data_IF_703326176629
#
_entry.id   IF_703326176629
#
_cell.length_a   1.000
_cell.length_b   1.000
_cell.length_c   1.000
_cell.angle_alpha   90.00
_cell.angle_beta   90.00
_cell.angle_gamma   90.00
#
_symmetry.space_group_name_H-M   'P 1'
#
loop_
_entity.id
_entity.type
_entity.pdbx_description
1 polymer ?
#
# COMPACT_ATOMS: atom_id res chain seq x y z
N UNK A 1 -18.60 -48.11 18.42
CA UNK A 1 -18.06 -46.74 18.99
C UNK A 1 -18.49 -45.98 17.26
N UNK A 2 -18.77 -45.25 16.90
CA UNK A 2 -19.14 -44.46 16.07
C UNK A 2 -18.36 -42.90 16.03
N UNK A 3 -17.70 -42.39 15.83
CA UNK A 3 -17.21 -40.97 15.87
C UNK A 3 -17.98 -40.55 15.31
N UNK A 4 -18.55 -39.36 15.37
CA UNK A 4 -19.11 -38.43 14.30
C UNK A 4 -18.26 -37.23 14.40
N UNK A 5 -18.06 -37.00 12.97
CA UNK A 5 -16.80 -36.22 13.13
C UNK A 5 -18.20 -34.32 12.23
N UNK A 6 -18.06 -33.81 13.22
CA UNK A 6 -19.24 -32.35 13.53
C UNK A 6 -18.14 -32.10 11.79
N UNK A 7 -18.36 -31.17 11.03
CA UNK A 7 -17.81 -30.41 10.29
C UNK A 7 -18.36 -29.71 10.77
N UNK A 8 -17.61 -28.78 10.69
CA UNK A 8 -17.50 -27.01 10.96
C UNK A 8 -18.58 -26.15 9.75
N UNK A 9 -19.64 -26.35 9.89
CA UNK A 9 -20.44 -25.83 8.68
C UNK A 9 -20.11 -23.99 8.86
N UNK A 10 -19.06 -23.93 7.43
CA UNK A 10 -18.65 -22.03 7.32
C UNK A 10 -20.24 -21.90 7.08
N UNK A 11 -21.13 -20.63 7.66
CA UNK A 11 -21.94 -19.70 7.84
C UNK A 11 -21.26 -19.11 6.67
N UNK A 12 -22.14 -19.83 5.19
CA UNK A 12 -22.37 -18.59 3.94
C UNK A 12 -23.37 -17.52 4.29
N UNK A 13 -23.19 -16.93 5.04
CA UNK A 13 -24.15 -15.73 4.67
C UNK A 13 -23.77 -15.17 2.97
N UNK A 14 -25.03 -14.80 3.28
CA UNK A 14 -24.50 -13.94 0.63
C UNK A 14 -24.25 -12.48 1.25
N UNK A 15 -23.48 -12.03 0.92
CA UNK A 15 -21.96 -11.21 1.02
C UNK A 15 -22.65 -10.03 0.33
N UNK A 16 -23.14 -8.89 1.25
CA UNK A 16 -23.74 -7.43 0.40
C UNK A 16 -23.11 -7.27 -0.59
N UNK A 17 -23.89 -6.54 -2.31
CA UNK A 17 -23.56 -6.16 -3.53
C UNK A 17 -22.67 -5.27 -3.30
N UNK A 18 -21.41 -4.85 -4.48
CA UNK A 18 -20.50 -3.62 -4.27
C UNK A 18 -19.21 -4.00 -4.02
N UNK A 19 -19.10 -5.42 -3.03
CA UNK A 19 -17.89 -5.73 -2.18
C UNK A 19 -16.66 -5.85 -3.34
N UNK A 20 -15.22 -6.16 -3.37
CA UNK A 20 -14.70 -6.92 -4.03
C UNK A 20 -14.31 -8.08 -2.98
N UNK A 21 -14.30 -9.35 -3.93
CA UNK A 21 -14.22 -10.78 -3.21
C UNK A 21 -13.19 -11.02 -4.16
N UNK A 22 -12.34 -12.71 -3.19
CA UNK A 22 -11.49 -13.00 -4.08
C UNK A 22 -12.22 -14.56 -4.64
N UNK A 23 -12.19 -15.09 -5.94
CA UNK A 23 -12.15 -16.17 -6.36
C UNK A 23 -10.96 -17.25 -7.17
N UNK A 24 -10.83 -17.96 -5.99
CA UNK A 24 -9.15 -18.08 -6.26
C UNK A 24 -7.72 -17.29 -6.57
N UNK A 25 -7.34 -17.32 -8.12
CA UNK A 25 -6.56 -16.21 -8.34
C UNK A 25 -7.05 -14.73 -8.82
N UNK A 26 -8.14 -14.77 -9.13
CA UNK A 26 -9.13 -13.37 -9.16
C UNK A 26 -9.96 -12.71 -8.49
N UNK A 27 -10.07 -11.19 -8.32
CA UNK A 27 -10.61 -10.43 -7.82
C UNK A 27 -11.83 -10.67 -8.66
N UNK A 28 -12.82 -10.30 -7.82
CA UNK A 28 -14.68 -10.13 -8.35
C UNK A 28 -15.07 -9.18 -7.80
N UNK A 29 -15.84 -8.29 -8.45
CA UNK A 29 -16.84 -7.31 -8.18
C UNK A 29 -18.34 -7.01 -8.36
N UNK A 30 -19.49 -7.81 -7.72
CA UNK A 30 -20.61 -8.53 -8.27
C UNK A 30 -20.42 -9.48 -9.01
N UNK A 31 -19.97 -10.46 -9.24
CA UNK A 31 -19.47 -11.47 -9.88
C UNK A 31 -18.62 -11.18 -11.12
N UNK A 32 -17.84 -9.79 -11.09
CA UNK A 32 -17.28 -10.02 -12.42
C UNK A 32 -15.86 -9.33 -12.25
N UNK A 33 -15.02 -9.91 -13.38
CA UNK A 33 -13.52 -9.82 -13.06
C UNK A 33 -13.09 -8.38 -12.47
N UNK A 34 -12.69 -7.74 -11.30
CA UNK A 34 -12.32 -6.40 -10.57
C UNK A 34 -10.55 -6.32 -10.94
N UNK A 35 -10.43 -6.05 -12.47
CA UNK A 35 -9.02 -6.10 -12.59
C UNK A 35 -8.71 -3.99 -12.13
N UNK A 36 -7.19 -3.95 -11.29
CA UNK A 36 -6.86 -2.89 -10.60
C UNK A 36 -5.91 -2.55 -11.71
N UNK A 37 -6.21 -1.24 -11.42
CA UNK A 37 -5.12 0.00 -11.79
C UNK A 37 -5.58 0.85 -10.81
N UNK A 38 -4.30 1.44 -9.96
CA UNK A 38 -4.65 2.09 -8.98
C UNK A 38 -3.13 2.71 -8.88
N UNK A 39 -2.98 3.93 -7.45
CA UNK A 39 -1.83 4.58 -7.46
C UNK A 39 -2.33 4.90 -6.09
N UNK A 40 -0.59 4.73 -5.24
CA UNK A 40 -0.46 5.46 -3.75
C UNK A 40 -0.75 6.58 -3.79
N UNK A 41 -1.45 6.82 -2.38
CA UNK A 41 -1.85 8.52 -2.36
C UNK A 41 -1.85 8.29 -0.97
N UNK A 42 -0.91 7.90 -0.19
CA UNK A 42 -0.42 7.73 1.54
C UNK A 42 -1.04 9.25 1.79
N UNK A 43 -1.34 9.93 1.13
CA UNK A 43 -1.49 11.63 2.49
C UNK A 43 -2.65 12.21 2.24
N UNK A 44 -4.08 11.14 1.46
CA UNK A 44 -5.40 11.27 0.78
C UNK A 44 -5.83 11.65 2.69
N UNK A 45 -5.55 11.00 3.47
CA UNK A 45 -6.39 12.00 4.84
C UNK A 45 -6.12 12.63 5.63
N UNK A 46 -4.97 13.73 5.02
CA UNK A 46 -4.48 14.70 5.49
C UNK A 46 -5.16 15.90 4.61
N UNK A 47 -5.19 15.69 3.47
CA UNK A 47 -5.90 16.63 2.54
C UNK A 47 -7.10 16.93 3.27
N UNK A 48 -7.74 15.35 3.31
CA UNK A 48 -9.49 15.11 3.72
C UNK A 48 -9.60 16.02 5.17
N UNK A 49 -8.44 16.90 6.00
CA UNK A 49 -9.06 17.39 6.99
C UNK A 49 -9.81 18.81 6.99
N UNK A 50 -10.47 19.14 7.66
CA UNK A 50 -10.79 20.66 8.14
C UNK A 50 -9.69 21.63 8.96
N UNK A 51 -8.62 20.80 9.13
CA UNK A 51 -7.83 21.32 9.52
C UNK A 51 -6.87 22.45 8.58
N UNK A 52 -5.88 23.20 9.27
CA UNK A 52 -4.83 24.23 8.51
C UNK A 52 -4.11 23.31 7.54
N UNK A 53 -3.58 22.52 8.04
CA UNK A 53 -3.02 21.31 7.18
C UNK A 53 -3.61 20.53 6.04
N UNK A 54 -4.82 20.39 6.09
CA UNK A 54 -6.09 20.19 5.14
C UNK A 54 -5.82 20.95 3.75
N UNK A 55 -6.28 19.87 2.87
CA UNK A 55 -6.91 20.37 1.29
C UNK A 55 -7.70 19.88 0.50
N UNK A 56 -9.08 19.96 0.95
CA UNK A 56 -10.41 18.85 0.66
C UNK A 56 -10.51 19.60 -0.75
N UNK A 57 -10.10 20.86 -1.07
CA UNK A 57 -10.71 21.16 -2.57
C UNK A 57 -9.44 20.32 -3.58
N UNK A 58 -8.37 20.28 -2.99
CA UNK A 58 -7.20 19.90 -3.79
C UNK A 58 -7.30 18.58 -4.02
N UNK A 59 -7.79 17.89 -2.98
CA UNK A 59 -8.24 16.36 -2.93
C UNK A 59 -9.15 15.76 -4.33
N UNK A 60 -10.30 16.43 -3.67
CA UNK A 60 -10.95 16.28 -4.95
C UNK A 60 -10.85 16.32 -6.47
N UNK A 61 -9.73 17.36 -6.49
CA UNK A 61 -9.44 17.58 -7.91
C UNK A 61 -8.20 16.40 -7.72
N UNK A 62 -7.43 16.25 -7.29
CA UNK A 62 -6.75 14.60 -7.17
C UNK A 62 -7.29 13.48 -7.97
N UNK A 63 -8.79 13.33 -7.35
CA UNK A 63 -9.51 12.48 -7.27
C UNK A 63 -9.94 12.23 -8.29
N UNK A 64 -10.55 13.51 -8.88
CA UNK A 64 -10.91 13.64 -10.11
C UNK A 64 -9.93 13.43 -11.48
N UNK A 65 -8.65 14.06 -11.12
CA UNK A 65 -7.77 13.64 -12.43
C UNK A 65 -7.36 11.85 -12.26
N UNK A 66 -7.51 11.29 -11.32
CA UNK A 66 -7.00 9.79 -11.20
C UNK A 66 -8.15 8.98 -11.67
N UNK A 67 -9.57 9.58 -11.52
CA UNK A 67 -10.54 8.79 -11.90
C UNK A 67 -10.65 9.24 -13.44
N UNK A 68 -10.09 10.22 -14.03
CA UNK A 68 -10.18 10.50 -15.87
C UNK A 68 -9.43 9.81 -16.74
N UNK A 69 -8.04 9.47 -15.22
CA UNK A 69 -7.22 8.38 -15.84
C UNK A 69 -7.55 7.10 -15.75
N UNK A 70 -8.27 6.95 -15.95
CA UNK A 70 -9.37 5.47 -15.55
C UNK A 70 -8.81 4.71 -14.38
N UNK A 71 -8.25 5.11 -13.53
CA UNK A 71 -7.85 4.56 -12.16
C UNK A 71 -9.21 4.02 -10.85
N UNK A 72 -8.99 2.93 -10.64
CA UNK A 72 -10.14 2.59 -9.94
C UNK A 72 -9.73 1.67 -8.36
N UNK A 73 -8.76 2.37 -7.91
CA UNK A 73 -8.16 1.89 -6.79
C UNK A 73 -7.51 2.85 -6.22
N UNK A 74 -6.90 3.29 -4.73
CA UNK A 74 -5.78 4.06 -4.55
C UNK A 74 -5.33 2.80 -2.88
N UNK A 75 -4.03 3.16 -2.84
CA UNK A 75 -3.59 2.71 -1.32
C UNK A 75 -3.33 3.95 -0.78
N UNK A 76 -4.07 4.08 0.84
CA UNK A 76 -3.74 5.16 1.43
C UNK A 76 -3.64 4.77 2.86
N UNK A 77 -3.01 5.50 3.17
CA UNK A 77 -2.66 5.19 4.68
C UNK A 77 -3.50 5.76 6.01
N UNK A 78 -3.99 4.51 6.51
CA UNK A 78 -4.78 5.06 8.02
C UNK A 78 -4.34 5.24 9.11
N UNK A 79 -3.26 5.04 9.63
CA UNK A 79 -2.49 4.86 10.66
C UNK A 79 -1.03 6.34 10.36
N UNK A 80 -1.15 6.71 11.16
CA UNK A 80 0.70 7.08 11.05
C UNK A 80 0.97 7.53 13.09
N UNK A 81 2.32 7.49 13.51
CA UNK A 81 2.52 7.53 15.19
C UNK A 81 3.32 8.61 15.31
N UNK A 82 3.08 9.73 16.39
CA UNK A 82 3.64 10.77 16.69
C UNK A 82 4.74 9.99 17.68
N UNK A 83 5.70 10.37 17.01
CA UNK A 83 7.20 9.80 18.25
C UNK A 83 8.39 10.47 17.93
N UNK A 84 9.38 10.03 18.37
CA UNK A 84 10.97 10.38 18.49
C UNK A 84 11.72 10.81 17.06
N UNK A 85 11.25 9.98 16.13
CA UNK A 85 11.69 9.22 15.31
C UNK A 85 11.59 10.40 14.03
N UNK A 86 13.09 10.53 13.58
CA UNK A 86 12.82 11.53 12.49
C UNK A 86 12.15 11.18 11.28
N UNK A 87 12.03 12.49 10.57
CA UNK A 87 11.16 12.46 8.96
C UNK A 87 10.22 12.27 9.63
N UNK A 88 9.50 11.64 10.39
CA UNK A 88 8.16 10.85 10.29
C UNK A 88 7.14 12.40 10.32
N UNK A 89 6.05 11.71 9.60
CA UNK A 89 5.27 12.79 8.89
C UNK A 89 4.55 13.61 10.86
N UNK A 90 3.89 14.73 10.46
CA UNK A 90 3.68 14.99 11.91
C UNK A 90 2.11 15.98 11.41
N UNK A 91 1.22 16.21 11.45
CA UNK A 91 0.75 15.32 12.45
C UNK A 91 0.08 13.90 12.25
N UNK A 92 0.02 12.98 13.24
CA UNK A 92 -0.15 11.48 13.27
C UNK A 92 -1.92 11.53 13.47
N UNK A 93 -1.89 10.28 13.12
CA UNK A 93 -3.20 9.50 13.56
C UNK A 93 -3.17 9.09 15.33
N UNK A 94 -2.13 8.87 15.84
CA UNK A 94 -1.83 8.70 17.19
C UNK A 94 -0.78 9.79 17.61
N UNK A 95 -1.43 10.61 18.16
CA UNK A 95 -0.46 11.38 19.03
C UNK A 95 0.59 11.07 20.01
N UNK A 96 1.51 11.98 20.17
CA UNK A 96 2.28 11.45 21.27
C UNK A 96 2.14 11.25 22.22
N UNK A 97 1.16 11.49 22.66
CA UNK A 97 0.47 10.72 24.31
C UNK A 97 -0.26 9.93 23.91
N UNK A 98 -0.29 9.38 22.91
CA UNK A 98 -1.11 7.75 22.37
C UNK A 98 -2.24 8.31 22.07
N UNK A 99 -3.26 9.08 22.10
CA UNK A 99 -4.53 9.67 21.86
C UNK A 99 -5.15 9.70 20.53
N UNK A 100 -6.12 9.71 19.95
CA UNK A 100 -6.27 9.31 18.73
C UNK A 100 -6.63 11.14 18.00
N UNK A 101 -6.21 11.35 16.82
CA UNK A 101 -6.08 12.82 16.52
C UNK A 101 -7.66 12.51 15.48
N UNK A 102 -8.89 13.09 16.21
CA UNK A 102 -9.68 13.26 15.84
C UNK A 102 -10.31 14.16 13.97
N UNK A 103 -9.06 15.26 13.89
CA UNK A 103 -9.20 15.46 12.76
C UNK A 103 -8.64 14.78 11.57
N UNK A 104 -7.34 13.75 11.87
CA UNK A 104 -6.98 12.85 10.83
C UNK A 104 -8.07 11.67 10.64
N UNK A 105 -8.73 11.71 11.71
CA UNK A 105 -10.24 10.47 11.72
C UNK A 105 -11.54 11.27 10.69
N UNK A 106 -11.13 12.13 10.86
CA UNK A 106 -12.68 12.71 9.84
C UNK A 106 -11.69 13.19 8.52
N UNK A 107 -10.39 13.43 8.10
CA UNK A 107 -10.00 13.46 6.89
C UNK A 107 -10.11 12.29 6.41
N UNK A 108 -9.90 11.48 7.16
CA UNK A 108 -9.79 9.39 6.48
C UNK A 108 -11.38 9.54 6.39
N UNK A 109 -12.34 10.28 6.72
CA UNK A 109 -13.81 9.64 6.75
C UNK A 109 -14.37 10.45 5.26
N UNK A 110 -13.62 11.85 5.19
CA UNK A 110 -13.66 12.28 3.84
C UNK A 110 -13.67 11.92 2.61
N UNK A 111 -11.97 11.80 2.72
CA UNK A 111 -11.20 11.21 1.33
C UNK A 111 -11.92 9.58 1.16
N UNK A 112 -12.70 8.79 1.99
CA UNK A 112 -13.44 7.78 1.61
C UNK A 112 -14.96 7.78 1.39
N UNK A 113 -15.00 9.07 1.59
CA UNK A 113 -16.79 9.38 0.90
C UNK A 113 -16.42 9.68 -0.36
N UNK A 114 -15.41 10.29 -0.55
CA UNK A 114 -15.08 11.50 -1.54
C UNK A 114 -14.66 10.32 -3.11
N UNK A 115 -13.75 9.31 -2.48
CA UNK A 115 -13.18 8.11 -3.51
C UNK A 115 -14.44 6.99 -3.43
N UNK A 116 -15.48 6.27 -2.77
CA UNK A 116 -16.64 6.14 -3.17
C UNK A 116 -17.61 6.72 -3.66
N UNK A 117 -17.55 8.08 -3.90
CA UNK A 117 -18.10 9.33 -4.94
C UNK A 117 -18.13 8.91 -6.19
N UNK A 118 -16.83 8.66 -6.61
CA UNK A 118 -16.59 8.48 -7.91
C UNK A 118 -16.14 6.81 -8.21
N UNK A 119 -16.92 5.52 -7.37
CA UNK A 119 -16.88 4.42 -7.61
C UNK A 119 -15.33 3.97 -7.77
N UNK A 120 -14.50 4.84 -6.96
CA UNK A 120 -13.43 3.88 -6.69
C UNK A 120 -13.26 2.74 -5.60
N UNK A 121 -11.70 2.20 -5.36
CA UNK A 121 -12.15 1.91 -3.87
C UNK A 121 -10.65 2.00 -3.38
N UNK A 122 -10.51 1.62 -2.10
CA UNK A 122 -9.55 2.08 -1.53
C UNK A 122 -8.80 0.65 -0.55
N UNK A 123 -7.35 0.42 -0.50
CA UNK A 123 -6.62 -0.18 0.69
C UNK A 123 -6.20 0.73 1.49
N UNK A 124 -6.60 0.29 2.76
CA UNK A 124 -6.74 1.30 3.87
C UNK A 124 -5.42 0.13 4.59
N UNK A 125 -4.34 1.17 4.75
CA UNK A 125 -2.63 0.41 5.56
C UNK A 125 -3.02 0.83 6.91
N UNK A 126 -3.16 -0.09 7.97
CA UNK A 126 -2.97 0.45 8.94
C UNK A 126 -2.12 0.69 10.13
N UNK A 127 -1.00 0.51 9.45
CA UNK A 127 0.74 0.66 10.36
C UNK A 127 1.63 0.69 8.84
N UNK A 128 2.74 1.34 9.70
CA UNK A 128 3.74 1.13 8.76
C UNK A 128 5.19 0.14 9.64
N UNK A 129 5.70 -0.39 8.67
CA UNK A 129 7.17 -0.75 9.11
C UNK A 129 8.24 0.35 9.41
N UNK A 130 8.45 1.47 8.20
CA UNK A 130 9.32 2.51 8.13
C UNK A 130 8.98 3.60 9.03
N UNK A 131 9.88 4.32 9.46
CA UNK A 131 10.03 5.57 10.24
C UNK A 131 8.95 7.02 9.81
N UNK A 132 8.82 6.94 8.08
CA UNK A 132 8.09 7.96 7.67
C UNK A 132 6.98 8.40 7.76
N UNK A 133 5.89 7.00 8.43
CA UNK A 133 4.90 7.67 9.51
C UNK A 133 4.95 7.44 10.85
N UNK A 134 6.18 6.79 11.73
CA UNK A 134 6.37 6.64 12.82
C UNK A 134 6.15 4.96 13.06
N UNK A 135 4.84 4.46 12.53
CA UNK A 135 4.85 3.23 12.61
C UNK A 135 5.01 1.88 13.56
N UNK A 136 5.63 0.74 13.39
CA UNK A 136 5.66 -0.22 14.37
C UNK A 136 7.06 0.05 15.75
N UNK A 137 8.13 1.05 15.05
CA UNK A 137 8.90 1.12 15.66
C UNK A 137 8.88 2.41 16.99
N UNK A 138 7.75 3.29 16.42
CA UNK A 138 7.06 3.80 17.43
C UNK A 138 6.01 3.79 17.97
N UNK A 139 5.76 2.61 18.52
CA UNK A 139 4.53 1.80 19.04
C UNK A 139 5.38 0.93 19.62
N UNK A 140 6.82 0.74 19.45
CA UNK A 140 8.03 -0.41 20.22
C UNK A 140 8.46 0.57 21.24
N UNK A 141 8.45 1.95 20.61
CA UNK A 141 9.71 3.19 21.25
C UNK A 141 8.45 3.39 22.74
N UNK A 142 7.04 3.24 22.64
CA UNK A 142 5.81 3.82 23.63
C UNK A 142 6.13 2.10 24.27
N UNK A 143 5.73 1.81 24.54
CA UNK A 143 6.56 0.19 25.30
C UNK A 143 7.70 0.10 25.84
N UNK A 144 8.66 0.32 25.13
CA UNK A 144 9.76 0.30 25.69
C UNK A 144 10.80 1.18 26.42
N UNK A 145 10.50 2.70 25.37
CA UNK A 145 11.64 3.80 26.13
C UNK A 145 12.69 3.72 24.72
N UNK A 146 12.73 2.65 23.77
CA UNK A 146 13.80 2.70 22.96
C UNK A 146 13.75 2.60 21.78
N UNK A 147 14.59 3.28 20.55
CA UNK A 147 14.52 3.65 19.05
C UNK A 147 15.63 3.69 18.43
N UNK A 148 15.03 3.06 17.00
CA UNK A 148 16.64 3.68 16.50
C UNK A 148 16.20 4.48 15.34
N UNK A 149 17.04 5.45 14.58
CA UNK A 149 16.11 6.45 13.86
C UNK A 149 17.59 5.47 12.34
N UNK A 150 16.58 5.56 11.31
CA UNK A 150 16.90 5.26 10.08
C UNK A 150 17.72 5.99 9.31
N UNK A 151 18.62 4.98 9.12
CA UNK A 151 20.42 6.32 8.98
C UNK A 151 20.82 7.14 10.00
N UNK A 152 20.52 6.73 11.22
CA UNK A 152 21.33 6.65 12.11
C UNK A 152 22.95 6.29 11.86
N UNK A 153 24.44 7.26 11.93
CA UNK A 153 25.10 6.58 11.66
C UNK A 153 25.79 5.75 12.25
N UNK A 154 25.67 5.46 13.97
CA UNK A 154 26.04 4.39 14.46
C UNK A 154 25.29 3.56 15.16
N UNK A 155 23.96 3.34 14.12
CA UNK A 155 23.16 2.11 14.01
C UNK A 155 22.86 2.06 12.68
N UNK A 156 23.72 1.90 11.75
CA UNK A 156 24.19 1.69 9.94
C UNK A 156 22.63 0.52 9.69
N UNK A 157 22.55 0.50 8.63
CA UNK A 157 21.83 -1.03 8.26
C UNK A 157 22.43 -2.42 8.60
N UNK A 158 21.69 -3.39 9.22
CA UNK A 158 20.24 -3.52 9.16
C UNK A 158 19.76 -3.28 10.34
N UNK A 159 20.15 -2.39 11.23
CA UNK A 159 19.90 -1.98 13.00
C UNK A 159 18.59 -1.44 13.29
N UNK A 160 18.10 -0.34 12.41
CA UNK A 160 16.36 0.01 12.24
C UNK A 160 15.89 -1.50 12.28
N UNK A 161 15.67 -1.95 11.20
CA UNK A 161 14.81 -3.28 10.62
C UNK A 161 14.83 -4.52 11.46
N UNK A 162 16.17 -4.44 11.77
CA UNK A 162 16.24 -5.52 13.36
C UNK A 162 15.76 -5.29 14.79
N UNK A 163 15.64 -3.85 14.89
CA UNK A 163 14.97 -3.25 16.30
C UNK A 163 13.29 -3.10 16.30
N UNK A 164 12.92 -2.39 14.79
CA UNK A 164 11.71 -2.86 14.59
C UNK A 164 11.00 -4.14 14.52
N UNK A 165 11.27 -4.85 14.04
CA UNK A 165 11.30 -6.37 14.35
C UNK A 165 10.80 -6.99 15.56
N UNK A 166 11.63 -6.60 16.49
CA UNK A 166 10.87 -6.32 18.09
C UNK A 166 10.00 -6.13 18.53
N UNK A 167 9.14 -5.83 17.63
CA UNK A 167 7.41 -5.28 17.68
C UNK A 167 6.69 -6.34 17.73
N UNK A 168 6.75 -7.66 17.01
CA UNK A 168 6.50 -8.71 16.73
C UNK A 168 6.06 -9.07 18.21
N UNK A 169 7.40 -9.70 19.11
CA UNK A 169 8.02 -9.83 20.90
C UNK A 169 7.18 -9.06 21.64
N UNK A 170 6.76 -7.79 21.37
CA UNK A 170 6.00 -7.22 22.34
C UNK A 170 4.09 -6.94 22.62
N UNK A 171 3.99 -7.81 23.40
CA UNK A 171 2.57 -7.56 23.40
C UNK A 171 2.04 -6.04 24.31
N UNK A 172 2.73 -5.54 24.60
CA UNK A 172 2.16 -4.18 25.07
C UNK A 172 1.80 -2.80 23.76
N UNK A 173 3.35 -3.37 23.13
CA UNK A 173 2.96 -2.73 21.37
C UNK A 173 2.21 -2.77 20.28
N UNK A 174 1.76 -4.39 20.46
CA UNK A 174 1.14 -5.51 19.93
C UNK A 174 -0.72 -4.42 20.38
N UNK A 175 -0.67 -4.72 21.48
CA UNK A 175 -2.15 -4.39 22.00
C UNK A 175 -2.40 -2.71 21.61
N UNK A 176 -1.39 -1.75 21.73
CA UNK A 176 -1.73 -0.87 20.90
C UNK A 176 -1.80 -0.84 19.69
N UNK A 177 -1.10 -1.35 18.78
CA UNK A 177 -1.84 -1.41 17.50
C UNK A 177 -3.12 -1.66 17.10
N UNK A 178 -3.26 -3.46 17.29
CA UNK A 178 -4.69 -3.93 17.98
C UNK A 178 -5.74 -2.73 18.14
N UNK A 179 -5.63 -1.81 19.09
CA UNK A 179 -6.57 -1.07 19.45
C UNK A 179 -6.87 0.20 18.33
N UNK A 180 -5.67 0.62 17.49
CA UNK A 180 -5.55 1.40 16.27
C UNK A 180 -6.17 0.70 15.37
N UNK A 181 -6.25 -0.75 15.08
CA UNK A 181 -6.90 -1.99 14.11
C UNK A 181 -8.30 -2.06 14.53
N UNK A 182 -8.82 -2.07 15.17
CA UNK A 182 -10.73 -2.34 16.12
C UNK A 182 -10.96 -0.85 15.72
N UNK A 183 -10.26 0.52 16.15
CA UNK A 183 -10.81 1.57 16.09
C UNK A 183 -10.83 2.04 14.89
N UNK A 184 -10.17 1.88 13.86
CA UNK A 184 -10.11 2.15 12.12
C UNK A 184 -11.03 1.21 11.42
N UNK A 185 -11.22 0.01 11.86
CA UNK A 185 -12.06 -1.51 11.04
C UNK A 185 -13.53 -0.95 11.91
N UNK A 186 -13.59 -1.01 13.12
CA UNK A 186 -14.90 -0.53 13.55
C UNK A 186 -15.63 0.67 13.21
N UNK A 187 -14.86 1.37 12.70
CA UNK A 187 -15.18 2.82 12.83
C UNK A 187 -16.89 3.09 11.79
N UNK A 188 -17.67 4.16 12.06
CA UNK A 188 -18.65 4.83 11.31
C UNK A 188 -18.18 6.62 10.69
N UNK A 189 -17.83 5.91 9.37
CA UNK A 189 -17.62 7.44 8.82
C UNK A 189 -18.75 8.29 8.90
N UNK A 190 -18.02 9.37 9.51
CA UNK A 190 -18.65 11.29 10.14
C UNK A 190 -19.01 11.91 9.13
N UNK A 191 -18.96 11.59 8.03
CA UNK A 191 -19.48 12.69 6.54
C UNK A 191 -20.72 11.51 6.00
N UNK A 192 -20.93 10.25 5.79
CA UNK A 192 -22.07 9.60 5.19
C UNK A 192 -22.62 8.63 5.95
N UNK A 193 -21.89 8.68 7.50
CA UNK A 193 -22.89 7.91 8.49
C UNK A 193 -22.99 6.18 8.61
N UNK A 194 -21.80 5.69 7.58
CA UNK A 194 -21.75 4.51 7.06
C UNK A 194 -20.60 4.09 8.40
N UNK A 195 -21.17 2.62 8.45
CA UNK A 195 -20.02 2.10 8.32
C UNK A 195 -18.66 1.28 7.84
N UNK A 196 -17.51 1.72 8.13
CA UNK A 196 -16.77 1.07 7.71
C UNK A 196 -16.58 -0.06 6.80
N UNK A 197 -16.94 -1.29 7.83
CA UNK A 197 -17.23 -2.89 7.96
C UNK A 197 -18.64 -2.95 6.51
N UNK A 198 -19.59 -1.93 5.81
CA UNK A 198 -20.08 -2.26 5.27
C UNK A 198 -19.89 -1.12 4.22
N UNK A 199 -18.91 0.07 3.85
CA UNK A 199 -19.04 0.59 2.96
C UNK A 199 -18.01 -0.30 1.77
N UNK A 200 -18.26 -0.34 0.23
CA UNK A 200 -17.83 -0.98 -0.52
C UNK A 200 -17.03 -0.24 -1.46
N UNK A 201 -16.74 0.88 -1.07
CA UNK A 201 -15.69 1.58 -1.24
C UNK A 201 -14.32 1.38 -0.63
N UNK A 202 -14.08 0.64 0.47
CA UNK A 202 -12.99 0.05 1.20
C UNK A 202 -12.77 -1.62 0.22
N UNK A 203 -11.81 -1.77 -0.10
CA UNK A 203 -11.56 -2.76 -1.05
C UNK A 203 -10.85 -4.19 0.14
N UNK A 204 -9.87 -3.24 1.07
CA UNK A 204 -8.92 -4.35 1.66
C UNK A 204 -8.53 -3.48 3.55
N UNK A 205 -7.97 -4.34 3.96
CA UNK A 205 -7.44 -3.86 5.09
C UNK A 205 -6.10 -4.82 5.23
N UNK A 206 -5.18 -3.59 5.34
CA UNK A 206 -3.60 -4.05 5.00
C UNK A 206 -2.99 -4.13 6.56
N UNK A 207 -2.32 -4.95 6.69
CA UNK A 207 -1.59 -4.76 8.41
C UNK A 207 -0.84 -3.54 8.61
N UNK A 208 0.28 -3.95 7.28
CA UNK A 208 1.17 -2.67 7.67
C UNK A 208 1.63 -2.26 6.03
N UNK A 209 2.48 -1.03 5.69
CA UNK A 209 3.20 -0.95 5.10
C UNK A 209 4.74 -1.89 5.28
N UNK A 210 5.23 -3.03 4.08
CA UNK A 210 6.21 -3.60 4.17
C UNK A 210 6.55 -4.01 5.50
N UNK A 211 5.81 -4.47 6.28
CA UNK A 211 5.58 -5.35 7.40
C UNK A 211 7.41 -6.29 7.10
N UNK A 212 7.97 -6.59 7.86
CA UNK A 212 9.46 -7.64 7.82
C UNK A 212 9.60 -7.77 8.93
N UNK A 213 10.31 -9.08 9.00
CA UNK A 213 10.29 -10.08 10.11
C UNK A 213 11.81 -9.46 10.83
N UNK A 214 12.74 -8.63 10.22
CA UNK A 214 13.63 -8.09 10.34
C UNK A 214 14.74 -7.47 8.83
N UNK A 215 15.68 -6.78 9.04
CA UNK A 215 17.05 -6.46 7.93
C UNK A 215 17.85 -7.28 7.96
N UNK A 216 18.41 -8.32 8.86
CA UNK A 216 19.15 -9.15 8.31
C UNK A 216 18.83 -11.10 8.69
N UNK A 217 19.59 -12.10 8.67
CA UNK A 217 19.29 -13.47 8.22
C UNK A 217 18.89 -13.58 10.06
N UNK A 218 19.69 -13.61 11.20
CA UNK A 218 19.61 -13.70 12.71
C UNK A 218 18.45 -12.87 13.14
N UNK A 219 17.95 -11.96 13.13
CA UNK A 219 16.45 -10.66 13.55
C UNK A 219 15.57 -11.76 12.84
N UNK A 220 15.57 -12.41 11.27
CA UNK A 220 14.33 -13.06 10.85
C UNK A 220 14.21 -14.71 11.60
N UNK A 221 15.54 -15.24 12.17
CA UNK A 221 15.35 -16.72 12.60
C UNK A 221 14.66 -16.61 13.75
N UNK A 222 15.39 -15.22 14.48
CA UNK A 222 14.30 -14.82 16.18
C UNK A 222 13.13 -14.54 15.85
N UNK A 223 12.61 -13.61 14.70
CA UNK A 223 11.51 -13.16 15.51
C UNK A 223 10.48 -13.48 14.04
N UNK A 224 10.97 -14.66 13.04
CA UNK A 224 9.87 -15.61 12.48
C UNK A 224 8.81 -15.93 12.91
N UNK A 225 8.37 -16.76 14.06
CA UNK A 225 7.63 -16.68 15.04
C UNK A 225 6.21 -15.89 15.15
N UNK A 226 7.16 -14.98 15.71
CA UNK A 226 6.26 -13.88 16.24
C UNK A 226 5.51 -12.89 15.48
N UNK A 227 6.56 -13.14 13.97
CA UNK A 227 5.68 -12.13 13.08
C UNK A 227 4.76 -12.74 12.27
N UNK A 228 5.14 -14.41 11.98
CA UNK A 228 3.28 -15.13 11.25
C UNK A 228 2.20 -15.07 12.29
N UNK A 229 2.50 -15.27 13.97
CA UNK A 229 1.56 -15.03 14.76
C UNK A 229 0.82 -13.72 14.93
N UNK A 230 1.56 -12.47 14.59
CA UNK A 230 1.02 -11.05 14.83
C UNK A 230 0.27 -11.24 13.29
N UNK A 231 0.64 -11.64 12.07
CA UNK A 231 -0.22 -11.89 11.04
C UNK A 231 -1.52 -12.53 11.23
N UNK A 232 -1.44 -13.18 11.54
CA UNK A 232 -2.64 -14.83 12.00
C UNK A 232 -3.91 -13.92 12.68
N UNK A 233 -3.04 -13.72 13.70
CA UNK A 233 -3.89 -12.95 14.80
C UNK A 233 -4.26 -11.17 14.60
N UNK A 234 -4.18 -10.68 14.03
CA UNK A 234 -4.23 -9.27 13.01
C UNK A 234 -5.41 -9.58 12.06
N UNK A 235 -5.51 -10.91 11.07
CA UNK A 235 -6.47 -10.99 9.96
C UNK A 235 -7.56 -11.86 10.95
N UNK A 236 -7.59 -12.33 12.08
CA UNK A 236 -8.03 -13.07 13.07
C UNK A 236 -9.20 -12.01 13.74
N UNK A 237 -8.35 -10.69 14.38
CA UNK A 237 -8.69 -9.27 14.86
C UNK A 237 -10.17 -8.64 13.83
N UNK A 238 -9.16 -8.60 12.56
CA UNK A 238 -10.16 -7.70 11.06
C UNK A 238 -11.55 -8.44 11.02
N UNK A 239 -11.07 -9.94 10.98
CA UNK A 239 -12.29 -10.48 10.29
C UNK A 239 -13.49 -10.70 11.62
N UNK A 240 -12.83 -10.24 13.05
CA UNK A 240 -14.01 -10.81 13.89
C UNK A 240 -14.93 -9.56 14.11
N UNK A 241 -14.61 -8.25 13.14
CA UNK A 241 -15.14 -6.47 13.15
C UNK A 241 -16.13 -6.66 11.70
N UNK A 242 -15.02 -7.55 10.85
CA UNK A 242 -15.64 -7.15 9.39
C UNK A 242 -15.14 -8.32 8.85
N UNK A 243 -16.63 -8.85 8.44
CA UNK A 243 -16.50 -10.08 7.64
C UNK A 243 -16.82 -9.69 6.27
N UNK A 244 -16.87 -8.71 5.32
CA UNK A 244 -17.32 -7.95 4.28
C UNK A 244 -15.99 -7.74 3.57
N UNK A 245 -14.88 -7.11 4.24
CA UNK A 245 -13.49 -6.63 3.26
C UNK A 245 -12.97 -7.53 2.67
N UNK A 246 -11.93 -7.47 2.50
CA UNK A 246 -10.37 -8.29 2.01
C UNK A 246 -9.68 -7.97 3.50
N UNK A 247 -8.60 -8.82 3.67
CA UNK A 247 -7.19 -8.52 4.34
C UNK A 247 -5.85 -9.04 3.62
N UNK A 248 -4.91 -7.76 3.58
CA UNK A 248 -4.05 -7.75 2.99
C UNK A 248 -2.67 -7.50 3.86
N UNK A 249 -1.19 -8.25 3.70
CA UNK A 249 -0.07 -7.94 4.78
C UNK A 249 0.50 -6.66 4.58
N UNK A 250 0.65 -6.56 3.03
CA UNK A 250 1.39 -5.22 2.39
C UNK A 250 2.80 -5.21 2.86
N UNK A 251 3.05 -6.83 2.64
CA UNK A 251 4.55 -7.50 2.54
C UNK A 251 5.34 -7.08 0.91
N UNK A 252 6.54 -6.78 0.60
CA UNK A 252 7.17 -6.45 -0.64
C UNK A 252 7.20 -7.85 -1.40
N UNK A 253 7.56 -8.47 -0.80
CA UNK A 253 7.58 -10.23 -1.39
C UNK A 253 9.16 -10.96 -0.88
N UNK A 254 9.62 -11.24 -1.84
CA UNK A 254 11.03 -11.90 -1.12
C UNK A 254 11.98 -11.22 -0.70
N UNK A 255 12.19 -9.70 -1.34
CA UNK A 255 12.97 -8.84 -0.25
C UNK A 255 12.80 -8.25 0.84
N UNK A 256 11.39 -8.67 1.60
CA UNK A 256 11.23 -8.75 3.08
C UNK A 256 11.88 -9.74 4.01
N UNK A 257 11.64 -10.85 2.67
CA UNK A 257 12.44 -12.37 3.48
C UNK A 257 13.35 -13.04 3.08
N UNK A 258 14.59 -12.00 2.39
CA UNK A 258 15.85 -12.64 2.05
C UNK A 258 16.18 -13.51 1.32
N UNK A 259 14.95 -13.33 0.34
CA UNK A 259 14.65 -14.71 -1.02
C UNK A 259 14.00 -15.55 -0.16
N UNK A 260 13.72 -15.77 0.45
CA UNK A 260 12.77 -17.00 1.11
C UNK A 260 11.28 -17.38 0.67
N UNK A 261 11.11 -17.69 -0.35
CA UNK A 261 9.95 -17.90 -1.00
C UNK A 261 9.00 -18.59 0.00
N UNK A 262 9.39 -19.70 0.62
CA UNK A 262 8.90 -20.20 1.66
C UNK A 262 8.47 -19.45 3.02
N UNK A 263 8.96 -18.30 3.47
CA UNK A 263 8.58 -17.14 3.91
C UNK A 263 7.45 -16.58 3.31
N UNK A 264 7.54 -16.45 2.33
CA UNK A 264 6.72 -15.51 1.52
C UNK A 264 4.91 -16.12 1.46
N UNK A 265 5.17 -17.51 1.65
CA UNK A 265 3.92 -18.27 1.60
C UNK A 265 3.54 -18.53 2.97
N UNK A 266 4.16 -18.87 3.57
CA UNK A 266 3.92 -18.67 5.11
C UNK A 266 3.38 -17.21 5.73
N UNK A 267 3.66 -16.40 5.42
CA UNK A 267 3.29 -14.91 5.51
C UNK A 267 1.89 -14.38 5.20
N UNK A 268 1.85 -15.19 3.73
CA UNK A 268 0.74 -14.86 3.03
C UNK A 268 -0.63 -16.12 3.33
N UNK A 269 -0.10 -17.15 4.28
CA UNK A 269 -1.63 -17.97 4.12
C UNK A 269 -2.62 -17.77 5.00
N UNK A 270 -2.68 -16.68 6.16
CA UNK A 270 -3.78 -15.94 6.44
C UNK A 270 -4.28 -14.83 5.66
N UNK A 271 -4.19 -14.44 4.97
CA UNK A 271 -4.25 -13.32 4.34
C UNK A 271 -4.98 -13.59 3.14
N UNK A 272 -6.23 -12.66 2.11
CA UNK A 272 -7.07 -12.79 1.03
C UNK A 272 -6.04 -12.87 -0.18
N UNK A 273 -4.72 -11.86 -0.49
CA UNK A 273 -3.94 -12.15 -1.95
C UNK A 273 -2.60 -11.65 -1.25
N UNK A 274 -1.64 -12.07 -2.65
CA UNK A 274 -0.53 -11.75 -2.37
C UNK A 274 -0.11 -10.31 -2.67
N UNK A 275 0.32 -9.79 -2.09
CA UNK A 275 1.29 -8.46 -2.57
C UNK A 275 2.64 -8.74 -2.64
N UNK A 276 3.19 -7.33 -3.78
CA UNK A 276 4.82 -7.36 -3.63
C UNK A 276 5.04 -5.64 -3.77
N UNK A 277 6.02 -5.39 -3.58
CA UNK A 277 6.40 -4.04 -4.14
C UNK A 277 7.58 -4.36 -4.88
N UNK A 278 8.08 -3.47 -5.86
CA UNK A 278 9.58 -3.27 -6.75
C UNK A 278 9.81 -2.19 -6.96
N UNK A 279 11.30 -2.24 -6.43
CA UNK A 279 12.37 -0.81 -5.81
C UNK A 279 13.57 -1.23 -7.27
N UNK A 280 13.38 -1.05 -8.29
CA UNK A 280 14.54 -1.58 -8.56
C UNK A 280 16.06 -0.56 -8.15
N UNK A 281 15.93 0.65 -8.02
CA UNK A 281 16.84 1.51 -7.20
C UNK A 281 17.44 1.38 -5.80
N UNK A 282 16.12 1.40 -4.94
CA UNK A 282 16.49 1.36 -3.56
C UNK A 282 17.35 0.29 -3.19
N UNK A 283 16.89 -1.52 -4.44
CA UNK A 283 17.52 -2.72 -4.31
C UNK A 283 19.06 -2.83 -4.82
N UNK A 284 18.91 -1.44 -5.81
CA UNK A 284 20.87 -1.57 -6.29
C UNK A 284 20.26 -2.60 -7.54
N UNK A 285 19.74 -2.54 -8.17
CA UNK A 285 18.86 -3.12 -9.60
C UNK A 285 19.69 -2.19 -10.63
N UNK A 286 19.32 -0.93 -10.37
CA UNK A 286 19.60 -0.33 -11.43
C UNK A 286 20.80 1.43 -10.39
N UNK A 287 21.52 1.73 -11.39
CA UNK A 287 22.31 3.08 -10.79
C UNK A 287 21.21 4.49 -11.20
N UNK A 288 20.98 4.99 -10.62
CA UNK A 288 20.29 6.35 -10.67
C UNK A 288 20.88 7.39 -11.95
N UNK A 289 22.46 7.80 -11.85
CA UNK A 289 23.44 8.46 -12.04
C UNK A 289 24.12 7.51 -13.61
N UNK A 290 23.29 6.53 -14.08
CA UNK A 290 23.85 5.51 -15.38
C UNK A 290 22.57 4.65 -15.47
N UNK A 291 21.11 5.15 -15.58
CA UNK A 291 20.61 4.75 -15.84
C UNK A 291 20.25 3.76 -17.57
N UNK A 292 21.11 4.58 -18.46
CA UNK A 292 21.00 3.79 -19.81
C UNK A 292 22.04 2.43 -19.36
N UNK A 293 22.97 2.68 -18.85
CA UNK A 293 24.02 1.41 -18.95
C UNK A 293 23.02 0.40 -17.47
N UNK A 294 22.37 0.54 -17.05
CA UNK A 294 22.08 -0.56 -15.66
C UNK A 294 20.90 -0.90 -16.14
N UNK A 295 20.22 -0.46 -16.85
CA UNK A 295 18.57 -0.73 -17.05
C UNK A 295 18.43 -2.34 -17.54
N UNK A 296 19.01 -2.29 -18.63
CA UNK A 296 18.87 -3.74 -19.44
C UNK A 296 18.79 -4.51 -18.21
N UNK A 297 20.08 -4.88 -17.20
CA UNK A 297 19.94 -6.15 -16.16
C UNK A 297 19.06 -5.76 -15.39
N UNK A 298 18.96 -4.20 -14.82
CA UNK A 298 17.72 -4.01 -13.95
C UNK A 298 16.17 -4.43 -14.41
N UNK A 299 15.99 -4.35 -15.38
CA UNK A 299 14.65 -5.01 -16.00
C UNK A 299 14.89 -6.54 -16.00
N UNK A 300 15.81 -7.36 -16.86
CA UNK A 300 15.90 -8.60 -16.20
C UNK A 300 15.37 -9.23 -14.54
N UNK A 301 15.93 -8.46 -13.83
CA UNK A 301 15.71 -8.39 -12.50
C UNK A 301 14.39 -8.12 -11.98
N UNK A 302 13.36 -7.06 -12.54
CA UNK A 302 11.82 -6.82 -12.54
C UNK A 302 11.32 -8.07 -13.07
N UNK A 303 11.92 -8.79 -14.06
CA UNK A 303 11.22 -9.84 -14.60
C UNK A 303 11.17 -10.79 -14.23
N UNK A 304 11.99 -11.22 -13.46
CA UNK A 304 12.51 -12.33 -12.91
C UNK A 304 11.58 -12.23 -11.73
N UNK A 305 11.78 -11.53 -10.84
CA UNK A 305 10.67 -11.17 -9.64
C UNK A 305 9.10 -10.90 -9.72
N UNK A 306 8.42 -10.31 -10.78
CA UNK A 306 7.16 -10.68 -11.01
C UNK A 306 7.31 -12.08 -11.86
N UNK A 307 7.95 -13.06 -12.05
CA UNK A 307 7.82 -14.63 -12.60
C UNK A 307 7.78 -15.06 -11.03
N UNK A 308 8.25 -14.93 -10.37
CA UNK A 308 8.88 -15.44 -9.07
C UNK A 308 7.27 -15.30 -8.51
N UNK A 309 6.94 -14.13 -8.41
CA UNK A 309 5.84 -13.48 -7.40
C UNK A 309 4.52 -14.17 -8.05
N UNK A 310 4.24 -14.39 -9.32
CA UNK A 310 3.47 -14.59 -9.95
C UNK A 310 3.41 -16.17 -9.55
N UNK A 311 4.11 -16.87 -9.94
CA UNK A 311 4.14 -18.63 -9.37
C UNK A 311 3.76 -18.30 -8.03
N UNK A 312 4.36 -17.90 -6.94
CA UNK A 312 4.12 -18.17 -5.87
C UNK A 312 2.46 -18.07 -5.76
N UNK A 313 2.10 -17.06 -6.27
CA UNK A 313 0.50 -16.62 -5.91
C UNK A 313 -0.27 -17.85 -6.64
N UNK A 314 0.07 -18.10 -7.95
CA UNK A 314 -0.85 -19.24 -8.70
C UNK A 314 -0.54 -20.40 -7.91
N UNK A 315 0.75 -20.61 -6.90
CA UNK A 315 0.28 -21.97 -6.05
C UNK A 315 -0.09 -21.89 -4.82
N UNK A 316 -0.44 -20.64 -4.54
CA UNK A 316 -1.43 -20.51 -3.31
C UNK A 316 -3.09 -20.26 -3.60
N UNK A 317 -3.08 -20.48 -4.51
CA UNK A 317 -4.46 -20.13 -6.00
C UNK A 317 -5.00 -18.88 -5.24
N UNK A 318 -4.10 -17.40 -4.98
CA UNK A 318 -4.19 -16.32 -4.61
C UNK A 318 -4.26 -15.15 -5.50
N UNK A 319 -4.97 -14.43 -5.93
CA UNK A 319 -4.76 -13.18 -6.58
C UNK A 319 -3.37 -12.60 -6.20
N UNK A 320 -2.20 -11.88 -6.72
CA UNK A 320 -1.35 -10.79 -6.55
C UNK A 320 -1.71 -9.73 -7.07
N UNK A 321 -1.37 -8.68 -6.53
CA UNK A 321 -1.00 -7.27 -6.31
C UNK A 321 0.30 -6.79 -6.43
N UNK A 322 0.30 -5.97 -7.57
CA UNK A 322 1.72 -5.38 -7.08
C UNK A 322 1.49 -3.95 -6.66
N UNK A 323 1.61 -3.55 -5.36
CA UNK A 323 1.01 -2.62 -4.98
C UNK A 323 1.50 -1.35 -4.61
N UNK A 324 3.09 -1.65 -4.36
CA UNK A 324 4.09 -0.57 -5.09
C UNK A 324 5.17 -0.70 -5.62
N UNK A 325 5.09 0.22 -6.94
CA UNK A 325 6.52 -0.03 -7.76
C UNK A 325 6.42 1.60 -8.06
N UNK A 326 7.66 2.15 -8.11
CA UNK A 326 8.41 3.34 -8.63
C UNK A 326 9.81 3.30 -9.03
N UNK A 327 9.92 4.38 -9.92
CA UNK A 327 11.35 4.81 -10.68
C UNK A 327 11.65 5.74 -10.87
N UNK A 328 12.93 6.29 -10.48
CA UNK A 328 13.45 7.77 -10.62
C UNK A 328 13.04 8.26 -12.06
N UNK A 329 13.23 9.71 -12.05
CA UNK A 329 13.07 10.89 -13.03
C UNK A 329 14.62 10.47 -13.49
N UNK A 330 14.66 10.71 -15.12
CA UNK A 330 15.78 10.42 -15.93
C UNK A 330 17.12 11.77 -14.99
N UNK A 331 18.61 10.48 -14.61
CA UNK A 331 19.62 11.64 -13.88
C UNK A 331 19.18 11.39 -13.01
N UNK A 332 18.30 10.76 -11.79
CA UNK A 332 17.84 10.75 -11.01
C UNK A 332 17.23 11.98 -10.34
N UNK A 333 17.19 12.95 -11.35
CA UNK A 333 16.51 14.20 -11.09
C UNK A 333 15.08 14.58 -9.83
N UNK A 334 14.52 15.16 -9.24
CA UNK A 334 13.55 15.08 -8.61
C UNK A 334 12.63 16.78 -9.55
N UNK A 335 12.99 17.62 -10.13
CA UNK A 335 12.13 18.38 -10.94
C UNK A 335 11.04 18.16 -11.51
N UNK A 336 9.98 18.34 -11.60
CA UNK A 336 8.82 18.15 -12.70
C UNK A 336 9.58 18.22 -14.39
N UNK A 337 10.41 19.44 -14.40
CA UNK A 337 10.89 19.66 -16.00
C UNK A 337 11.70 18.69 -16.34
N UNK A 338 12.34 17.69 -15.48
CA UNK A 338 12.86 16.53 -15.97
C UNK A 338 12.15 15.82 -16.75
N UNK A 339 12.76 15.08 -17.90
CA UNK A 339 12.30 14.07 -18.82
C UNK A 339 11.91 12.24 -17.64
N UNK A 340 11.00 11.44 -18.15
CA UNK A 340 10.53 10.31 -17.62
C UNK A 340 10.86 9.11 -18.40
N UNK A 341 11.99 9.40 -19.05
CA UNK A 341 11.61 8.27 -20.12
C UNK A 341 11.84 6.94 -19.70
N UNK A 342 13.51 6.42 -18.28
CA UNK A 342 13.60 5.32 -18.38
C UNK A 342 12.45 4.90 -17.32
N UNK A 343 11.95 5.79 -16.43
CA UNK A 343 10.39 5.76 -15.61
C UNK A 343 8.72 5.41 -16.75
N UNK A 344 8.97 5.76 -17.71
CA UNK A 344 8.32 4.77 -18.88
C UNK A 344 8.27 3.61 -19.12
N UNK A 345 9.64 2.89 -19.33
CA UNK A 345 10.12 1.82 -19.57
C UNK A 345 10.00 1.30 -18.72
N UNK A 346 10.04 1.51 -17.59
CA UNK A 346 9.82 0.42 -15.95
C UNK A 346 8.47 0.38 -15.89
N UNK A 347 7.93 1.75 -15.77
CA UNK A 347 6.28 1.41 -16.12
C UNK A 347 5.20 0.27 -17.05
N UNK A 348 6.12 0.55 -18.19
CA UNK A 348 5.43 -0.28 -19.67
C UNK A 348 6.23 -2.13 -18.95
N UNK A 349 6.98 -2.58 -18.29
CA UNK A 349 7.38 -3.37 -17.90
C UNK A 349 6.45 -4.09 -16.80
N UNK A 350 6.36 -3.24 -16.09
CA UNK A 350 5.17 -3.55 -14.83
C UNK A 350 3.59 -4.02 -15.33
N UNK A 351 3.25 -3.47 -16.17
CA UNK A 351 2.02 -3.03 -17.31
C UNK A 351 1.66 -4.24 -18.43
N UNK A 352 2.81 -4.12 -19.29
CA UNK A 352 2.99 -5.89 -20.00
C UNK A 352 2.58 -6.27 -19.30
N UNK A 353 3.30 -7.08 -17.96
CA UNK A 353 3.36 -8.42 -17.18
C UNK A 353 1.96 -8.47 -16.75
N UNK A 354 1.35 -7.74 -16.18
CA UNK A 354 0.04 -7.15 -15.40
C UNK A 354 -1.35 -7.77 -16.59
N UNK A 355 -0.78 -7.10 -17.98
CA UNK A 355 -1.92 -7.33 -18.86
C UNK A 355 -1.66 -9.04 -19.50
N UNK A 356 -0.57 -9.24 -19.70
CA UNK A 356 -0.45 -10.16 -20.26
C UNK A 356 -1.18 -11.45 -19.24
N UNK A 357 -1.33 -11.47 -17.89
CA UNK A 357 -1.69 -12.25 -17.05
C UNK A 357 -3.23 -11.92 -17.10
N UNK A 358 -3.72 -11.13 -17.46
CA UNK A 358 -5.37 -10.78 -17.46
C UNK A 358 -5.66 -11.42 -18.83
N UNK A 359 -5.09 -11.59 -19.67
CA UNK A 359 -5.18 -11.84 -20.95
C UNK A 359 -5.61 -13.35 -20.77
N UNK A 360 -4.49 -14.42 -19.89
CA UNK A 360 -4.10 -15.40 -20.02
C UNK A 360 -4.74 -15.79 -17.94
N UNK A 361 -5.88 -15.38 -18.00
CA UNK A 361 -6.49 -15.64 -16.64
C UNK A 361 -5.36 -15.97 -15.18
N UNK A 362 -4.51 -15.01 -15.12
CA UNK A 362 -3.19 -15.30 -14.34
C UNK A 362 -3.33 -14.65 -13.21
N UNK A 363 -2.61 -15.10 -11.84
CA UNK A 363 -3.20 -14.40 -10.72
C UNK A 363 -2.90 -13.06 -10.82
N UNK A 364 -1.92 -12.44 -11.15
CA UNK A 364 -1.40 -11.25 -11.14
C UNK A 364 -2.48 -9.97 -11.92
N UNK A 365 -3.65 -9.39 -10.91
CA UNK A 365 -4.71 -9.00 -10.76
C UNK A 365 -4.62 -7.34 -11.21
N UNK A 366 -3.47 -6.44 -10.88
CA UNK A 366 -3.25 -5.66 -11.00
C UNK A 366 -1.80 -4.74 -10.78
N UNK A 367 -1.79 -3.10 -10.47
CA UNK A 367 -0.84 -2.41 -9.74
C UNK A 367 -1.13 -1.09 -9.30
N UNK A 368 -0.94 -0.59 -8.30
CA UNK A 368 -0.69 0.28 -7.79
C UNK A 368 0.35 1.08 -7.68
N UNK A 369 1.32 2.15 -8.88
CA UNK A 369 1.90 2.78 -8.53
C UNK A 369 2.59 3.55 -7.64
N UNK A 370 3.68 3.41 -7.41
CA UNK A 370 4.12 4.87 -5.98
C UNK A 370 4.91 6.25 -6.76
N UNK A 371 4.35 7.25 -6.89
CA UNK A 371 3.36 7.62 -6.35
C UNK A 371 2.39 8.56 -6.92
N UNK A 372 1.48 9.42 -6.30
CA UNK A 372 0.63 10.20 -7.41
C UNK A 372 1.13 11.85 -6.13
N UNK A 373 1.68 12.38 -7.16
CA UNK A 373 2.22 14.24 -6.30
C UNK A 373 1.00 14.35 -6.95
N UNK A 374 0.67 14.65 -8.45
CA UNK A 374 -0.47 15.42 -8.94
C UNK A 374 -0.15 17.03 -8.72
N UNK A 375 -0.92 18.03 -8.16
CA UNK A 375 -0.40 19.28 -8.65
C UNK A 375 0.47 19.88 -7.88
N UNK A 376 1.03 18.85 -6.11
CA UNK A 376 1.43 19.73 -5.33
C UNK A 376 3.74 19.83 -6.20
N UNK A 377 3.89 20.68 -5.44
CA UNK A 377 5.47 20.96 -5.71
C UNK A 377 5.89 20.90 -4.87
N UNK A 378 7.29 20.54 -4.60
CA UNK A 378 8.75 20.82 -3.78
C UNK A 378 8.54 22.17 -2.76
N UNK A 379 8.76 22.76 -2.19
CA UNK A 379 8.90 23.59 -1.67
C UNK A 379 10.44 23.97 -1.59
N UNK A 380 11.01 23.39 -1.09
CA UNK A 380 12.71 23.68 -0.57
C UNK A 380 13.33 23.20 -2.31
N UNK A 381 14.87 24.19 -2.62
CA UNK A 381 15.58 24.05 -3.17
C UNK A 381 16.09 22.78 -3.24
N UNK A 382 16.60 22.29 -2.27
CA UNK A 382 16.84 20.83 -1.92
C UNK A 382 16.28 19.90 -2.29
N UNK A 383 14.82 20.03 -2.81
CA UNK A 383 14.20 18.83 -2.46
C UNK A 383 13.97 17.72 -0.85
N UNK A 384 14.12 18.35 -0.20
CA UNK A 384 13.88 17.98 1.29
C UNK A 384 12.69 18.50 1.91
N UNK A 385 11.80 17.22 2.69
CA UNK A 385 10.81 17.88 3.74
C UNK A 385 11.24 18.75 4.37
N UNK A 386 10.48 19.39 5.16
CA UNK A 386 10.77 19.70 6.52
C UNK A 386 9.45 19.78 7.46
N UNK A 387 9.81 19.90 8.86
CA UNK A 387 8.14 19.38 9.57
C UNK A 387 7.62 20.65 9.60
N UNK A 388 6.36 20.78 9.17
CA UNK A 388 5.69 21.59 9.36
C UNK A 388 5.03 22.10 7.20
N UNK A 389 5.81 21.51 6.58
CA UNK A 389 5.27 21.36 5.23
C UNK A 389 4.33 20.89 5.09
N UNK A 390 3.19 21.82 4.46
CA UNK A 390 1.69 21.46 4.09
C UNK A 390 1.18 20.89 2.49
N UNK A 391 2.72 20.90 1.60
CA UNK A 391 2.99 20.67 0.38
C UNK A 391 2.57 18.24 0.01
N UNK A 392 1.81 17.94 0.79
CA UNK A 392 2.41 16.53 0.84
C UNK A 392 1.72 16.22 -0.72
N UNK A 393 2.55 15.41 -0.95
CA UNK A 393 3.08 14.45 -1.96
C UNK A 393 2.71 13.08 -1.57
N UNK A 394 3.35 12.21 -3.01
CA UNK A 394 3.39 10.91 -2.79
C UNK A 394 4.98 10.42 -2.42
N UNK A 395 5.91 11.35 -2.83
CA UNK A 395 7.30 11.05 -1.82
C UNK A 395 7.07 11.60 -0.55
N UNK A 396 7.80 10.47 0.19
CA UNK A 396 6.53 10.79 2.10
C UNK A 396 8.26 11.50 2.11
N UNK A 397 8.42 12.21 4.10
CA UNK A 397 9.21 13.35 4.39
C UNK A 397 10.51 12.50 4.21
N UNK A 398 10.89 11.26 4.39
CA UNK A 398 12.45 10.85 4.37
C UNK A 398 13.30 10.85 3.16
N UNK A 399 12.06 11.13 1.83
CA UNK A 399 12.49 10.81 0.35
C UNK A 399 12.84 11.79 -0.32
N UNK A 400 13.52 12.46 -1.13
CA UNK A 400 13.37 13.62 -1.94
C UNK A 400 12.26 13.99 -2.39
N UNK A 401 11.69 15.13 -2.63
CA UNK A 401 10.23 15.49 -3.04
C UNK A 401 10.42 15.43 -4.73
N UNK A 402 9.72 14.41 -5.17
CA UNK A 402 9.66 14.70 -6.39
C UNK A 402 10.51 13.36 -7.02
N UNK A 403 11.11 12.38 -6.08
CA UNK A 403 11.85 11.27 -6.64
C UNK A 403 11.22 10.20 -7.07
N UNK A 404 10.34 10.14 -6.64
CA UNK A 404 9.00 8.50 -7.65
C UNK A 404 8.06 9.14 -7.95
N UNK A 405 7.67 10.30 -7.33
CA UNK A 405 6.30 10.56 -7.56
C UNK A 405 5.64 11.06 -9.05
N UNK A 406 4.48 10.90 -9.68
CA UNK A 406 4.27 11.27 -10.82
C UNK A 406 3.07 12.76 -10.40
N UNK A 407 3.75 13.92 -11.29
CA UNK A 407 3.10 15.07 -11.27
C UNK A 407 1.64 15.22 -12.69
N UNK A 408 1.36 15.78 -12.05
CA UNK A 408 0.29 16.61 -12.99
C UNK A 408 0.75 17.06 -14.68
N UNK A 409 1.68 17.55 -14.40
CA UNK A 409 2.53 17.61 -15.51
C UNK A 409 3.08 16.87 -15.84
N UNK A 410 3.13 15.76 -16.32
CA UNK A 410 3.95 13.98 -16.69
C UNK A 410 2.85 13.81 -17.42
N UNK A 411 2.58 14.54 -18.62
CA UNK A 411 1.86 14.15 -19.92
C UNK A 411 2.02 12.89 -20.16
N UNK A 412 3.31 12.38 -20.47
CA UNK A 412 3.82 11.23 -20.96
C UNK A 412 3.37 10.11 -20.01
N UNK A 413 3.96 10.10 -18.98
CA UNK A 413 3.35 9.03 -17.88
C UNK A 413 1.58 9.00 -17.57
N UNK A 414 1.07 10.36 -17.36
CA UNK A 414 -0.47 10.47 -17.52
C UNK A 414 -1.15 9.40 -18.57
N UNK A 415 -0.54 9.76 -20.08
CA UNK A 415 -0.92 8.94 -21.34
C UNK A 415 -0.54 7.27 -21.20
N UNK A 416 0.50 7.26 -20.73
CA UNK A 416 0.67 5.62 -20.08
C UNK A 416 -0.09 4.71 -18.97
N UNK A 417 -0.40 5.36 -18.21
CA UNK A 417 -1.26 4.80 -17.19
C UNK A 417 -2.68 4.56 -18.01
N UNK A 418 -2.96 5.74 -18.13
CA UNK A 418 -4.44 6.10 -19.13
C UNK A 418 -4.70 5.02 -19.53
N UNK A 419 -3.57 4.03 -21.04
CA UNK A 419 -3.67 3.88 -22.19
C UNK A 419 -3.73 1.85 -21.20
N UNK A 420 -2.81 1.91 -20.12
CA UNK A 420 -2.87 0.61 -19.40
C UNK A 420 -4.29 0.32 -18.88
N UNK A 421 -5.36 1.52 -18.28
CA UNK A 421 -6.17 1.65 -17.58
C UNK A 421 -7.58 1.13 -18.19
N UNK A 422 -7.36 1.44 -20.02
CA UNK A 422 -7.98 1.36 -20.88
C UNK A 422 -7.95 0.06 -21.40
N UNK A 423 -7.46 -0.53 -21.07
CA UNK A 423 -6.56 -2.09 -21.19
C UNK A 423 -7.38 -3.12 -20.02
N UNK A 424 -8.11 -2.54 -19.10
CA UNK A 424 -8.70 -3.59 -18.02
C UNK A 424 -9.80 -4.35 -18.36
N UNK A 425 -10.48 -4.39 -19.77
CA UNK A 425 -11.79 -4.95 -20.26
C UNK A 425 -10.72 -6.27 -21.60
N UNK A 426 -9.75 -6.03 -21.60
CA UNK A 426 -9.02 -7.29 -22.60
C UNK A 426 -9.14 -8.75 -22.23
N UNK A 427 -10.07 -9.49 -23.03
CA UNK A 427 -10.40 -10.88 -23.20
C UNK A 427 -11.51 -11.19 -22.14
N UNK A 428 -12.50 -10.01 -21.56
CA UNK A 428 -13.50 -10.67 -20.55
C UNK A 428 -15.13 -10.29 -22.05
N UNK A 429 -15.49 -11.28 -21.84
CA UNK A 429 -17.02 -11.54 -22.58
C UNK A 429 -17.96 -10.57 -22.20
N UNK A 430 -17.89 -9.65 -21.45
CA UNK A 430 -18.99 -8.46 -21.13
C UNK A 430 -18.27 -7.09 -21.17
N UNK A 431 -18.41 -5.93 -22.14
CA UNK A 431 -18.19 -5.04 -21.96
C UNK A 431 -18.04 -4.17 -20.95
N UNK A 432 -16.56 -3.97 -20.74
CA UNK A 432 -16.28 -2.81 -19.84
C UNK A 432 -17.65 -2.20 -19.25
N UNK A 433 -17.72 -1.90 -17.96
CA UNK A 433 -18.74 -0.52 -17.81
C UNK A 433 -18.22 0.58 -18.41
N UNK A 434 -18.40 1.36 -19.51
CA UNK A 434 -18.27 2.61 -19.57
C UNK A 434 -18.23 3.16 -18.24
N UNK A 435 -16.69 4.24 -18.69
CA UNK A 435 -16.52 5.59 -17.41
C UNK A 435 -17.84 6.04 -17.55
N UNK A 436 -18.88 5.87 -16.39
CA UNK A 436 -19.90 6.73 -16.24
C UNK A 436 -20.50 7.86 -16.84
N UNK A 437 -21.55 7.21 -17.35
CA UNK A 437 -22.43 8.12 -18.22
C UNK A 437 -22.58 9.48 -17.75
N UNK A 438 -22.43 10.80 -18.11
CA UNK A 438 -22.84 12.09 -17.45
C UNK A 438 -24.00 12.62 -17.10
N UNK A 439 -24.46 12.20 -15.64
CA UNK A 439 -25.46 12.55 -15.30
C UNK A 439 -25.57 13.70 -14.52
#
# INVERSE_FOLDING_TARGET
MAFLAGGCATSSYPKAPGFVRRSATQFLRDGNPYRIVGANMWYAAWLGTDAEYGDRARLMRELDRLQAMGLNNLRIMAAAEEGPLNNSIKPGFTRADGRTNPALMEGLDFAMAEIGKRGMTAVLVLSNFWEWSGGLQTLLYRATGQYIDMGDPDHPWPAFADATAGFYANEAAIESYRAHVAAIVGRTNSITGQRYARDPAIMSWQHANEPRPGGGADAIAQFRSAYLDWIASTAELIRSIDGNHLVSLGQEGTQATFGSEELVVAAHETVDYVTAHIWPLNWGWVAGDDLPGTWPAGKAKVEDYLAVHTRLAKDMAKPLLIEEFGFPRDDEAYSPDTTTEYRERYYRTIYDAVEKSWRNGGPLQGSNFWAWNGEARARHADFRFQEGDLAYMGDPPHEPQGWYGNFDSDISMIALVKAHADRKCLGLETPCPSSFGSR
#
